data_IF_163348156591
#
_entry.id   IF_163348156591
#
_cell.length_a   1.000
_cell.length_b   1.000
_cell.length_c   1.000
_cell.angle_alpha   90.00
_cell.angle_beta   90.00
_cell.angle_gamma   90.00
#
_symmetry.space_group_name_H-M   'P 1'
#
loop_
_entity.id
_entity.type
_entity.pdbx_description
1 polymer ?
#
# COMPACT_ATOMS: atom_id res chain seq x y z
N UNK A 1 -2.05 17.20 -17.23
CA UNK A 1 -1.71 15.90 -17.40
C UNK A 1 -0.77 14.53 -16.25
N UNK A 2 -0.99 13.59 -16.08
CA UNK A 2 0.09 12.93 -15.05
C UNK A 2 1.07 12.60 -15.80
N UNK A 3 2.67 12.90 -15.37
CA UNK A 3 3.64 12.62 -16.04
C UNK A 3 3.69 11.09 -16.44
N UNK A 4 4.37 10.54 -17.61
CA UNK A 4 4.62 9.12 -17.52
C UNK A 4 5.69 8.96 -16.77
N UNK A 5 6.24 9.56 -15.75
CA UNK A 5 7.45 9.04 -15.14
C UNK A 5 6.98 8.71 -13.42
N UNK A 6 5.67 9.93 -13.19
CA UNK A 6 4.72 8.93 -12.10
C UNK A 6 4.51 8.25 -12.28
N UNK A 7 3.49 7.91 -13.69
CA UNK A 7 2.92 6.52 -13.70
C UNK A 7 3.79 5.31 -13.69
N UNK A 8 4.95 5.05 -14.13
CA UNK A 8 6.03 4.08 -13.59
C UNK A 8 6.38 4.13 -12.29
N UNK A 9 6.84 5.21 -11.81
CA UNK A 9 7.00 5.21 -10.47
C UNK A 9 5.88 4.14 -9.79
N UNK A 10 4.42 4.86 -10.40
CA UNK A 10 3.59 4.93 -9.21
C UNK A 10 3.23 2.88 -9.10
N UNK A 11 3.62 2.23 -10.51
CA UNK A 11 3.12 1.17 -11.09
C UNK A 11 4.66 0.06 -10.15
N UNK A 12 5.12 0.81 -9.43
CA UNK A 12 6.28 -0.21 -8.64
C UNK A 12 5.45 -0.92 -7.40
N UNK A 13 4.06 0.00 -6.46
CA UNK A 13 3.64 -0.97 -5.27
C UNK A 13 2.43 -1.78 -5.73
N UNK A 14 2.17 -1.99 -7.09
CA UNK A 14 1.28 -3.19 -7.65
C UNK A 14 2.44 -3.99 -8.36
N UNK A 15 3.47 -3.81 -8.72
CA UNK A 15 4.41 -5.23 -9.13
C UNK A 15 4.68 -5.78 -7.70
N UNK A 16 5.18 -4.73 -6.72
CA UNK A 16 5.08 -5.82 -5.24
C UNK A 16 4.15 -6.59 -4.85
N UNK A 17 2.55 -5.97 -4.77
CA UNK A 17 1.49 -6.58 -4.27
C UNK A 17 1.38 -7.74 -5.38
N UNK A 18 1.71 -7.65 -6.50
CA UNK A 18 1.69 -8.69 -7.52
C UNK A 18 2.14 -10.16 -6.90
N UNK A 19 4.00 -9.86 -6.95
CA UNK A 19 4.67 -10.83 -6.45
C UNK A 19 4.36 -11.43 -5.26
N UNK A 20 4.06 -10.32 -4.28
CA UNK A 20 3.45 -11.06 -3.14
C UNK A 20 2.10 -11.60 -2.78
N UNK A 21 1.16 -11.56 -3.99
CA UNK A 21 0.52 -12.22 -3.96
C UNK A 21 0.31 -13.83 -4.78
N UNK A 22 1.18 -13.78 -5.66
CA UNK A 22 1.85 -15.21 -6.39
C UNK A 22 2.43 -15.92 -5.09
N UNK A 23 3.65 -15.18 -4.63
CA UNK A 23 3.98 -15.71 -3.38
C UNK A 23 2.96 -16.65 -2.19
N UNK A 24 2.15 -15.80 -2.01
CA UNK A 24 0.89 -16.27 -0.89
C UNK A 24 0.33 -17.41 -1.47
N UNK A 25 0.05 -17.02 -3.02
CA UNK A 25 -1.15 -18.47 -3.26
C UNK A 25 -0.22 -19.87 -3.66
N UNK A 26 1.25 -19.85 -3.82
CA UNK A 26 1.97 -20.60 -3.97
C UNK A 26 2.38 -21.54 -2.62
N UNK A 27 1.97 -20.84 -1.06
CA UNK A 27 2.05 -21.45 -0.09
C UNK A 27 0.42 -21.39 0.39
N UNK A 28 0.33 -21.04 -0.29
CA UNK A 28 -1.60 -21.32 0.66
C UNK A 28 -1.82 -22.43 1.32
N UNK A 29 -1.81 -23.66 0.12
CA UNK A 29 -2.29 -24.80 0.33
C UNK A 29 -1.74 -25.43 1.79
N UNK A 30 0.18 -25.22 1.96
CA UNK A 30 0.28 -24.69 3.46
C UNK A 30 0.18 -24.50 4.46
N UNK A 31 -0.11 -23.69 4.18
CA UNK A 31 -0.92 -23.05 5.65
C UNK A 31 -2.45 -23.26 6.28
N UNK A 32 -1.80 -23.82 7.10
CA UNK A 32 -3.26 -24.29 8.34
C UNK A 32 -4.41 -23.10 7.78
N UNK A 33 -5.37 -24.05 8.29
CA UNK A 33 -6.96 -23.29 7.50
C UNK A 33 -7.16 -22.11 9.17
N UNK A 34 -6.51 -22.82 10.48
CA UNK A 34 -6.48 -21.46 11.30
C UNK A 34 -5.46 -21.00 11.62
N UNK A 35 -5.30 -19.72 11.60
CA UNK A 35 -3.53 -18.97 11.50
C UNK A 35 -4.00 -18.43 13.14
N UNK A 36 -2.73 -18.58 14.57
CA UNK A 36 -2.90 -18.04 15.61
C UNK A 36 -3.03 -16.57 15.09
N UNK A 37 -4.11 -15.79 15.71
CA UNK A 37 -3.93 -14.30 15.82
C UNK A 37 -3.30 -13.75 16.82
N UNK A 38 -2.29 -12.87 16.95
CA UNK A 38 -1.77 -12.17 18.43
C UNK A 38 -3.22 -11.19 18.87
N UNK A 39 -3.80 -12.23 19.89
CA UNK A 39 -4.67 -10.87 20.50
C UNK A 39 -3.30 -9.61 21.38
N UNK A 40 -4.02 -8.53 21.34
CA UNK A 40 -3.24 -7.68 22.39
C UNK A 40 -3.10 -7.45 23.81
N UNK A 41 -2.37 -7.49 24.90
CA UNK A 41 -2.62 -7.16 25.99
C UNK A 41 -2.83 -9.18 26.75
N UNK A 42 -3.17 -9.27 27.57
CA UNK A 42 -3.92 -9.85 28.76
C UNK A 42 -4.46 -11.33 28.24
N UNK A 43 -5.57 -11.07 26.48
CA UNK A 43 -6.18 -12.00 26.03
C UNK A 43 -5.56 -13.09 25.16
N UNK A 44 -5.60 -14.32 25.69
CA UNK A 44 -4.95 -15.44 24.91
C UNK A 44 -5.43 -15.41 23.27
N UNK A 45 -4.73 -15.50 22.12
CA UNK A 45 -4.97 -14.56 20.61
C UNK A 45 -5.74 -15.68 20.42
N UNK A 46 -7.16 -15.66 19.43
CA UNK A 46 -7.85 -16.48 19.17
C UNK A 46 -7.16 -16.70 17.73
N UNK A 47 -7.92 -18.20 17.37
CA UNK A 47 -7.66 -18.46 15.74
C UNK A 47 -8.36 -17.68 15.01
N UNK A 48 -7.69 -17.58 13.91
CA UNK A 48 -8.14 -16.71 12.74
C UNK A 48 -8.45 -17.49 11.60
N UNK A 49 -9.04 -17.48 10.49
CA UNK A 49 -9.32 -17.72 9.09
C UNK A 49 -7.86 -17.26 8.61
N UNK A 50 -6.98 -18.55 7.57
CA UNK A 50 -6.51 -18.44 6.66
C UNK A 50 -6.27 -17.34 6.25
N UNK A 51 -7.74 -17.19 5.40
CA UNK A 51 -8.27 -15.38 4.66
C UNK A 51 -7.80 -14.28 5.21
N UNK A 52 -7.69 -14.14 6.50
CA UNK A 52 -6.83 -13.08 7.22
C UNK A 52 -5.67 -12.45 6.28
N UNK A 53 -5.05 -13.58 5.68
CA UNK A 53 -4.11 -13.24 4.95
C UNK A 53 -4.03 -12.30 3.85
N UNK A 54 -5.02 -12.22 2.96
CA UNK A 54 -5.80 -11.68 1.88
C UNK A 54 -5.85 -9.85 2.59
N UNK A 55 -6.53 -10.21 3.50
CA UNK A 55 -7.14 -8.30 4.11
C UNK A 55 -5.90 -7.48 3.73
N UNK A 56 -4.44 -7.63 4.10
CA UNK A 56 -3.67 -6.65 3.47
C UNK A 56 -3.31 -6.31 2.32
N UNK A 57 -3.53 -7.36 1.78
CA UNK A 57 -3.20 -7.22 0.15
C UNK A 57 -4.78 -6.10 -0.31
N UNK A 58 -5.97 -6.42 -0.28
CA UNK A 58 -7.03 -5.61 -0.02
C UNK A 58 -7.27 -4.09 0.45
N UNK A 59 -6.21 -4.23 1.36
CA UNK A 59 -5.90 -2.61 2.44
C UNK A 59 -4.85 -1.39 1.52
N UNK A 60 -4.38 -2.31 1.01
CA UNK A 60 -3.20 -2.22 0.41
C UNK A 60 -3.53 -1.50 -1.33
N UNK A 61 -4.38 -1.95 -1.96
CA UNK A 61 -5.11 -2.02 -3.25
C UNK A 61 -6.36 -0.49 -2.93
N UNK A 62 -7.10 -0.68 -1.52
CA UNK A 62 -7.89 0.70 -1.68
C UNK A 62 -6.95 1.77 -1.17
N UNK A 63 -5.57 1.76 -0.37
CA UNK A 63 -4.80 2.91 -0.17
C UNK A 63 -3.95 3.41 -1.32
N UNK A 64 -4.12 2.17 -2.43
CA UNK A 64 -3.14 3.15 -3.78
C UNK A 64 -4.56 3.72 -4.56
N UNK A 65 -5.58 3.12 -4.64
CA UNK A 65 -6.68 3.63 -5.04
C UNK A 65 -6.61 4.78 -4.61
N UNK A 66 -7.00 4.95 -3.48
CA UNK A 66 -7.44 6.45 -2.97
C UNK A 66 -6.03 7.58 -3.52
N UNK A 67 -4.52 7.31 -3.38
CA UNK A 67 -3.65 8.07 -4.04
C UNK A 67 -3.65 8.23 -5.53
N UNK A 68 -4.12 7.09 -5.89
CA UNK A 68 -4.38 7.49 -7.74
C UNK A 68 -5.76 8.83 -7.84
N UNK A 69 -6.36 8.44 -6.61
CA UNK A 69 -7.48 9.77 -6.93
C UNK A 69 -7.21 10.86 -7.04
N UNK A 70 -6.44 11.08 -5.91
CA UNK A 70 -5.93 12.04 -5.21
C UNK A 70 -4.31 12.75 -6.77
N UNK A 71 -3.56 11.97 -7.42
CA UNK A 71 -2.81 12.02 -8.26
C UNK A 71 -3.44 12.34 -9.36
N UNK A 72 -4.75 11.99 -9.84
CA UNK A 72 -5.82 12.10 -10.84
C UNK A 72 -6.05 13.90 -10.69
N UNK A 73 -6.37 14.47 -9.24
CA UNK A 73 -7.20 15.39 -9.37
C UNK A 73 -6.07 16.08 -8.07
N UNK A 74 -4.91 16.82 -8.62
CA UNK A 74 -3.97 17.44 -7.11
C UNK A 74 -5.02 18.29 -7.30
N UNK A 75 -5.04 19.49 -7.55
CA UNK A 75 -6.49 20.47 -7.36
C UNK A 75 -7.19 20.72 -6.66
N UNK A 76 -7.72 19.38 -5.92
CA UNK A 76 -8.43 19.44 -4.73
C UNK A 76 -7.78 19.52 -3.31
N UNK A 77 -6.76 19.36 -3.83
CA UNK A 77 -4.89 19.54 -2.18
C UNK A 77 -4.96 21.32 -2.44
N UNK A 78 -5.67 21.62 -1.52
CA UNK A 78 -5.44 23.21 -1.39
C UNK A 78 -3.77 23.05 -0.42
N UNK A 79 -2.69 22.90 -0.86
CA UNK A 79 -1.96 23.16 -0.09
C UNK A 79 -1.39 24.47 -0.23
N UNK A 80 -1.62 25.20 0.94
CA UNK A 80 -1.31 26.81 0.86
C UNK A 80 -0.24 27.73 0.46
N UNK A 81 0.40 26.85 -0.54
CA UNK A 81 1.28 27.61 -1.68
C UNK A 81 0.01 28.78 -2.22
N UNK A 82 1.10 29.75 -1.79
CA UNK A 82 0.54 31.04 -2.49
C UNK A 82 1.08 30.86 -3.78
N UNK A 83 1.04 30.16 -5.03
CA UNK A 83 2.05 30.05 -5.92
C UNK A 83 1.56 31.11 -6.84
N UNK A 84 2.28 31.68 -7.62
CA UNK A 84 1.96 32.52 -9.06
C UNK A 84 1.89 31.18 -10.35
N UNK A 85 1.17 31.43 -10.95
CA UNK A 85 0.67 30.21 -12.05
C UNK A 85 1.69 29.20 -12.59
N UNK A 86 2.92 30.07 -13.16
CA UNK A 86 4.36 29.43 -13.79
C UNK A 86 4.69 28.46 -12.49
N UNK A 87 4.65 28.79 -11.63
CA UNK A 87 5.00 27.35 -10.03
C UNK A 87 3.89 26.29 -9.65
N UNK A 88 2.80 26.25 -10.19
CA UNK A 88 1.86 25.46 -10.14
C UNK A 88 1.93 24.37 -10.20
N UNK A 89 2.70 24.45 -11.90
CA UNK A 89 2.79 22.48 -12.39
C UNK A 89 3.79 21.79 -11.52
N UNK A 90 4.80 22.51 -11.11
CA UNK A 90 6.07 21.98 -10.25
C UNK A 90 5.88 21.60 -8.97
N UNK A 91 4.71 22.33 -8.56
CA UNK A 91 4.35 22.58 -7.34
C UNK A 91 3.70 20.85 -6.88
N UNK A 92 2.55 20.85 -8.41
CA UNK A 92 1.61 19.78 -8.31
C UNK A 92 2.61 18.25 -8.30
N UNK A 93 3.84 18.60 -9.45
CA UNK A 93 4.24 17.58 -9.93
C UNK A 93 5.27 16.79 -8.52
N UNK A 94 4.91 17.80 -7.51
CA UNK A 94 6.20 17.35 -6.33
C UNK A 94 5.05 17.10 -5.76
N UNK A 95 3.84 17.76 -5.45
CA UNK A 95 2.85 16.59 -4.52
C UNK A 95 2.91 15.51 -4.89
N UNK A 96 2.50 15.23 -6.47
CA UNK A 96 2.35 13.70 -7.05
C UNK A 96 3.60 12.67 -6.41
N UNK A 97 4.93 13.66 -6.58
CA UNK A 97 5.94 12.55 -6.54
C UNK A 97 5.63 12.25 -4.82
N UNK A 98 5.46 12.78 -4.10
CA UNK A 98 5.40 12.86 -2.55
C UNK A 98 4.55 11.80 -2.47
N UNK A 99 3.50 11.42 -2.84
CA UNK A 99 2.58 10.61 -2.95
C UNK A 99 2.51 9.25 -2.88
N UNK A 100 3.61 9.12 -4.23
CA UNK A 100 4.25 7.98 -5.21
C UNK A 100 5.29 7.29 -4.04
N UNK A 101 6.11 8.56 -3.40
CA UNK A 101 6.96 7.64 -2.48
C UNK A 101 6.51 7.24 -1.61
N UNK A 102 5.17 8.14 -0.32
CA UNK A 102 4.34 7.44 0.79
C UNK A 102 3.67 6.36 0.18
N UNK A 103 2.72 5.88 -1.19
CA UNK A 103 2.55 4.86 -1.13
C UNK A 103 3.53 3.53 -1.58
N UNK A 104 4.71 3.56 -2.09
CA UNK A 104 6.05 3.05 -2.22
C UNK A 104 6.38 2.29 -0.50
N UNK A 105 6.46 3.33 0.37
CA UNK A 105 6.59 3.08 1.70
C UNK A 105 6.15 2.13 2.15
N UNK A 106 4.32 3.05 2.52
CA UNK A 106 3.26 2.13 2.74
C UNK A 106 3.33 0.92 2.02
N UNK A 107 3.55 0.45 0.77
CA UNK A 107 3.49 -0.92 0.19
C UNK A 107 4.32 -2.05 1.25
N UNK A 108 5.49 -1.43 0.99
CA UNK A 108 6.62 -1.95 1.67
C UNK A 108 6.71 -2.11 3.17
N UNK A 109 6.61 -1.45 3.66
CA UNK A 109 6.32 -1.91 5.26
C UNK A 109 5.15 -2.16 5.57
N UNK A 110 3.74 -2.86 4.74
CA UNK A 110 2.80 -3.06 5.08
C UNK A 110 2.66 -4.67 4.55
N UNK A 111 3.45 -4.94 3.42
CA UNK A 111 4.59 -6.09 2.82
C UNK A 111 5.36 -6.74 4.02
N UNK A 112 6.04 -6.21 4.73
CA UNK A 112 7.18 -6.82 6.02
C UNK A 112 6.50 -7.34 6.94
N UNK A 113 5.53 -6.23 7.37
CA UNK A 113 4.94 -6.34 8.73
C UNK A 113 3.72 -8.02 8.77
N UNK A 114 3.89 -8.13 7.13
CA UNK A 114 2.76 -9.61 7.14
C UNK A 114 3.57 -10.77 7.54
N UNK A 115 4.81 -10.49 6.50
CA UNK A 115 5.82 -11.42 6.67
C UNK A 115 6.28 -11.79 7.67
N UNK A 116 6.51 -10.88 8.71
CA UNK A 116 6.67 -11.05 10.02
C UNK A 116 5.72 -12.03 10.88
N UNK A 117 4.34 -11.58 10.76
CA UNK A 117 3.57 -12.33 11.23
C UNK A 117 3.34 -13.44 10.67
N UNK A 118 3.98 -14.18 9.36
CA UNK A 118 3.46 -15.57 8.55
C UNK A 118 4.86 -16.63 8.95
N UNK A 119 5.83 -15.77 8.62
CA UNK A 119 7.13 -16.58 8.62
C UNK A 119 7.69 -16.99 9.79
N UNK A 120 7.64 -15.78 10.72
CA UNK A 120 8.38 -16.26 12.48
C UNK A 120 7.24 -16.53 13.06
N UNK A 121 7.55 -18.38 12.88
CA UNK A 121 7.25 -19.47 14.13
C UNK A 121 8.26 -20.20 14.07
#
# INVERSE_FOLDING_TARGET
MIPKSIQYLFSIPFFIIVCYSVYLLSKYSSIPDTIPIQGYGKNTGGSGSKLFLFSPIILNLIILWFIWQIIKNPGKINFTFEAKEEDLEKANFTVQLVLVIIAIFVTVFTTLLLFSDVVYK
#
